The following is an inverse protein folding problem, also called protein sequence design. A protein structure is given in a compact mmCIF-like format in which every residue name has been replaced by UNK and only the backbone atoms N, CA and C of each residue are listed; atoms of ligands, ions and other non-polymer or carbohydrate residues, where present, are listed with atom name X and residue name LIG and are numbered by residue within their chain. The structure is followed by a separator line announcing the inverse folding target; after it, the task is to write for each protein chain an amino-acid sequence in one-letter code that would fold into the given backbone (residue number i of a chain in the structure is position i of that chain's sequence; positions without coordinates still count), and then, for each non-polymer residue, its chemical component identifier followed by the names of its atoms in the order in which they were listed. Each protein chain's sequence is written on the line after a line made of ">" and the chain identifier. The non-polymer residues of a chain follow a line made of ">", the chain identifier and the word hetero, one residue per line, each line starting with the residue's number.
data_IF_454540836591
#
_entry.id   IF_454540836591
#
_cell.length_a   1.000
_cell.length_b   1.000
_cell.length_c   1.000
_cell.angle_alpha   90.00
_cell.angle_beta   90.00
_cell.angle_gamma   90.00
#
_symmetry.space_group_name_H-M   'P 1'
#
loop_
_entity.id
_entity.type
_entity.pdbx_description
1 polymer ?
#
# COMPACT_ATOMS: atom_id res chain seq x y z
N UNK A 1 9.40 -5.36 6.95
CA UNK A 1 9.67 -6.21 5.83
C UNK A 1 10.15 -7.75 5.27
N UNK A 2 9.93 -8.05 4.13
CA UNK A 2 10.48 -9.79 3.92
C UNK A 2 11.76 -9.99 3.92
N UNK A 3 12.21 -10.84 4.91
CA UNK A 3 13.27 -10.88 4.85
C UNK A 3 14.26 -12.64 3.79
N UNK A 4 13.74 -12.81 2.73
CA UNK A 4 13.87 -14.46 2.96
C UNK A 4 14.86 -14.16 1.18
N UNK A 5 15.69 -15.24 1.18
CA UNK A 5 16.38 -15.24 0.01
C UNK A 5 15.76 -15.70 -1.33
N UNK A 6 14.88 -16.12 -1.12
CA UNK A 6 13.70 -16.74 -2.28
C UNK A 6 13.28 -15.33 -2.77
N UNK A 7 12.82 -14.38 -2.45
CA UNK A 7 12.32 -13.12 -3.20
C UNK A 7 13.79 -12.81 -3.98
N UNK A 8 15.09 -12.82 -4.10
CA UNK A 8 16.51 -11.89 -5.09
C UNK A 8 16.45 -13.69 -5.97
N UNK A 9 15.93 -14.38 -5.90
CA UNK A 9 16.30 -15.80 -6.41
C UNK A 9 15.25 -15.44 -7.54
N UNK A 10 13.84 -15.24 -7.15
CA UNK A 10 12.38 -15.10 -7.93
C UNK A 10 12.80 -13.75 -8.83
N UNK A 11 13.34 -12.92 -8.43
CA UNK A 11 13.38 -11.37 -8.93
C UNK A 11 14.44 -11.59 -10.17
N UNK A 12 15.51 -12.50 -10.00
CA UNK A 12 16.45 -12.38 -11.05
C UNK A 12 16.52 -13.49 -11.59
N UNK A 13 15.27 -14.17 -11.53
CA UNK A 13 15.16 -15.02 -12.99
C UNK A 13 13.72 -14.45 -13.81
N UNK A 14 13.36 -13.48 -12.99
CA UNK A 14 12.41 -13.40 -14.35
C UNK A 14 12.55 -11.82 -15.01
N UNK A 15 13.22 -10.82 -14.12
CA UNK A 15 14.02 -9.61 -13.99
C UNK A 15 13.09 -8.47 -13.78
N UNK A 16 13.49 -6.97 -14.01
CA UNK A 16 12.75 -6.02 -13.57
C UNK A 16 11.72 -5.51 -14.70
N UNK A 17 11.84 -6.18 -16.23
CA UNK A 17 10.85 -5.74 -16.57
C UNK A 17 9.39 -6.35 -16.37
N UNK A 18 9.47 -7.75 -15.99
CA UNK A 18 8.61 -8.61 -15.97
C UNK A 18 8.08 -8.85 -14.57
N UNK A 19 8.33 -8.05 -13.66
CA UNK A 19 8.14 -8.36 -12.44
C UNK A 19 7.07 -6.72 -12.21
N UNK A 20 7.62 -5.97 -12.95
CA UNK A 20 7.21 -4.14 -13.06
C UNK A 20 5.52 -4.84 -13.67
N UNK A 21 5.34 -5.77 -14.19
CA UNK A 21 4.44 -6.19 -15.51
C UNK A 21 3.14 -6.80 -13.99
N UNK A 22 3.97 -7.58 -13.49
CA UNK A 22 3.42 -8.74 -12.37
C UNK A 22 2.93 -7.69 -11.21
N UNK A 23 3.72 -6.84 -11.00
CA UNK A 23 3.08 -5.80 -9.48
C UNK A 23 2.03 -5.44 -9.83
N UNK A 24 1.76 -4.69 -11.38
CA UNK A 24 0.86 -4.17 -11.54
C UNK A 24 -0.24 -5.01 -11.72
N UNK A 25 -0.30 -6.41 -12.36
CA UNK A 25 -1.04 -7.71 -12.14
C UNK A 25 -1.97 -7.78 -10.91
N UNK A 26 -0.93 -7.92 -9.25
CA UNK A 26 -1.32 -7.80 -8.47
C UNK A 26 -1.92 -7.23 -7.44
N UNK A 27 -1.50 -5.64 -8.05
CA UNK A 27 -2.25 -4.57 -7.57
C UNK A 27 -3.47 -4.75 -7.99
N UNK A 28 -4.07 -4.98 -9.28
CA UNK A 28 -5.34 -4.91 -10.08
C UNK A 28 -5.77 -5.86 -9.27
N UNK A 29 -5.71 -7.46 -9.10
CA UNK A 29 -6.73 -8.15 -8.39
C UNK A 29 -6.28 -7.92 -6.72
N UNK A 30 -5.74 -7.02 -5.87
CA UNK A 30 -5.79 -6.42 -4.93
C UNK A 30 -6.87 -5.88 -4.64
N UNK A 31 -7.01 -4.57 -5.91
CA UNK A 31 -8.21 -3.58 -5.87
C UNK A 31 -9.62 -4.11 -6.00
N UNK A 32 -9.59 -5.29 -7.02
CA UNK A 32 -10.63 -6.04 -7.24
C UNK A 32 -11.07 -6.68 -5.87
N UNK A 33 -10.07 -7.25 -5.21
CA UNK A 33 -10.61 -8.09 -3.64
C UNK A 33 -10.74 -6.98 -2.91
N UNK A 34 -10.14 -5.82 -2.79
CA UNK A 34 -10.62 -4.58 -1.73
C UNK A 34 -11.76 -4.35 -1.62
N UNK A 35 -12.63 -4.03 -3.35
CA UNK A 35 -13.65 -3.79 -3.51
C UNK A 35 -14.91 -4.86 -2.97
N UNK A 36 -14.65 -5.87 -3.24
CA UNK A 36 -15.66 -6.91 -2.92
C UNK A 36 -15.50 -7.16 -1.27
N UNK A 37 -14.71 -6.96 -0.24
CA UNK A 37 -14.33 -6.81 0.95
C UNK A 37 -14.86 -6.14 1.74
N UNK A 38 -14.81 -4.92 1.04
CA UNK A 38 -15.78 -3.84 1.69
C UNK A 38 -17.06 -3.80 1.28
N UNK A 39 -17.70 -4.77 0.40
CA UNK A 39 -19.01 -4.80 0.43
C UNK A 39 -19.20 -6.21 0.94
N UNK A 40 -18.62 -7.37 1.53
CA UNK A 40 -19.14 -8.56 2.03
C UNK A 40 -18.41 -9.04 3.09
N UNK A 41 -17.68 -7.87 3.75
CA UNK A 41 -16.30 -8.16 4.73
C UNK A 41 -15.03 -9.11 4.37
N UNK A 42 -14.33 -8.77 5.15
CA UNK A 42 -12.76 -9.41 5.03
C UNK A 42 -12.71 -10.31 4.47
N UNK A 43 -12.21 -11.29 3.76
CA UNK A 43 -12.21 -12.68 3.11
C UNK A 43 -10.58 -12.79 3.25
N UNK A 44 -10.69 -14.30 3.28
CA UNK A 44 -9.50 -15.23 3.01
C UNK A 44 -8.56 -14.44 1.51
N UNK A 45 -9.10 -14.64 0.71
CA UNK A 45 -8.89 -14.48 -0.83
C UNK A 45 -8.27 -12.68 -0.78
N UNK A 46 -8.61 -11.28 -0.04
CA UNK A 46 -7.74 -10.43 0.37
C UNK A 46 -6.31 -10.58 1.04
N UNK A 47 -6.44 -11.87 2.12
CA UNK A 47 -4.92 -11.78 2.39
C UNK A 47 -4.11 -12.93 1.52
N UNK A 48 -4.56 -13.46 0.42
CA UNK A 48 -3.67 -13.74 -0.29
C UNK A 48 -3.31 -12.92 -1.22
N UNK A 49 -3.87 -11.71 -1.97
CA UNK A 49 -3.77 -10.67 -2.51
C UNK A 49 -2.41 -9.77 -2.29
N UNK A 50 -2.70 -9.41 -0.81
CA UNK A 50 -1.70 -8.70 0.37
C UNK A 50 -0.54 -9.50 0.25
N UNK A 51 -0.51 -10.64 0.44
CA UNK A 51 0.91 -11.68 0.20
C UNK A 51 1.69 -10.97 -1.18
N UNK A 52 1.07 -11.70 -1.96
CA UNK A 52 1.66 -11.47 -3.54
C UNK A 52 1.90 -10.02 -3.72
N UNK A 53 0.84 -8.92 -3.40
CA UNK A 53 1.61 -7.41 -3.41
C UNK A 53 2.78 -7.17 -2.40
N UNK A 54 2.77 -7.70 -1.53
CA UNK A 54 4.22 -7.34 -0.75
C UNK A 54 5.24 -8.31 -0.73
N UNK A 55 5.24 -9.16 -1.72
CA UNK A 55 6.44 -10.15 -2.15
C UNK A 55 6.80 -9.35 -3.25
N UNK A 56 5.42 -8.78 -4.28
CA UNK A 56 6.23 -7.88 -5.28
C UNK A 56 6.80 -6.88 -5.28
N UNK A 57 6.51 -6.23 -4.25
CA UNK A 57 6.81 -4.77 -3.41
C UNK A 57 9.16 -5.35 -3.06
N UNK A 58 8.87 -6.24 -2.69
CA UNK A 58 10.34 -6.56 -2.13
C UNK A 58 11.23 -7.12 -3.32
N UNK A 59 10.46 -7.84 -4.30
CA UNK A 59 11.16 -7.66 -5.43
C UNK A 59 11.85 -6.86 -6.29
N UNK A 60 10.69 -5.57 -6.83
CA UNK A 60 10.77 -4.26 -7.33
C UNK A 60 12.01 -3.85 -6.30
N UNK A 61 11.94 -3.35 -5.14
CA UNK A 61 13.15 -3.00 -4.44
C UNK A 61 14.42 -3.58 -4.68
N UNK A 62 14.41 -4.68 -4.66
CA UNK A 62 15.57 -5.53 -5.00
C UNK A 62 16.93 -5.01 -6.69
N UNK A 63 15.75 -5.58 -7.33
CA UNK A 63 15.78 -5.57 -8.79
C UNK A 63 16.02 -4.01 -9.23
N UNK A 64 15.17 -2.85 -8.56
CA UNK A 64 15.39 -1.58 -8.66
C UNK A 64 16.47 -0.87 -8.29
N UNK A 65 17.20 -1.97 -7.19
CA UNK A 65 18.60 -1.16 -6.17
C UNK A 65 17.47 0.22 -5.27
N UNK A 66 16.15 0.52 -5.06
CA UNK A 66 15.58 1.50 -4.54
C UNK A 66 15.95 1.61 -2.84
N UNK A 67 17.08 2.08 -2.15
CA UNK A 67 17.17 2.36 -0.71
C UNK A 67 15.95 2.30 0.01
N UNK A 68 15.56 1.51 0.73
CA UNK A 68 14.68 0.90 1.68
C UNK A 68 13.91 2.71 2.76
N UNK A 69 15.50 3.43 2.73
CA UNK A 69 15.17 4.30 3.42
C UNK A 69 14.47 5.70 3.21
N UNK A 70 14.53 6.11 1.59
CA UNK A 70 13.49 6.47 0.50
C UNK A 70 12.01 6.30 0.54
N UNK A 71 11.37 4.71 0.96
CA UNK A 71 10.54 4.30 0.77
C UNK A 71 10.51 4.70 2.35
N UNK A 72 10.57 4.28 3.46
CA UNK A 72 10.64 4.71 4.65
C UNK A 72 10.45 6.66 5.43
N UNK A 73 11.15 7.26 4.65
CA UNK A 73 11.19 8.71 4.78
C UNK A 73 9.37 9.18 3.94
N UNK A 74 9.20 8.71 2.82
CA UNK A 74 8.15 9.08 1.84
C UNK A 74 6.73 8.68 3.09
N UNK A 75 7.02 7.72 3.80
CA UNK A 75 5.74 6.61 4.52
C UNK A 75 5.72 7.95 5.59
N UNK A 76 6.35 8.57 6.39
CA UNK A 76 6.63 9.43 7.60
C UNK A 76 5.84 10.82 6.91
N UNK A 77 5.93 10.92 5.83
CA UNK A 77 6.06 12.11 5.31
C UNK A 77 4.26 12.01 5.07
N UNK A 78 4.21 10.87 4.20
CA UNK A 78 2.90 10.68 3.92
C UNK A 78 1.66 10.63 5.14
N UNK A 79 2.00 9.97 6.25
CA UNK A 79 2.23 10.06 7.62
C UNK A 79 1.51 10.97 8.57
N UNK A 80 2.15 12.19 8.64
CA UNK A 80 1.88 13.10 8.80
C UNK A 80 0.92 14.31 8.44
N UNK A 81 1.11 13.95 6.73
CA UNK A 81 0.16 14.47 6.09
C UNK A 81 -1.01 14.00 6.26
N UNK A 82 -1.40 12.82 6.31
CA UNK A 82 -2.98 12.09 6.58
C UNK A 82 -3.39 12.96 8.17
N UNK A 83 -2.52 13.07 9.04
CA UNK A 83 -3.14 13.35 10.24
C UNK A 83 -3.62 14.81 10.35
N UNK A 84 -3.06 15.31 9.58
CA UNK A 84 -2.92 17.03 9.59
C UNK A 84 -5.06 17.12 9.11
N UNK A 85 -4.91 16.52 7.96
CA UNK A 85 -5.97 16.20 7.35
C UNK A 85 -7.34 15.51 7.98
N UNK A 86 -7.08 15.12 9.30
CA UNK A 86 -7.98 14.63 10.41
C UNK A 86 -8.05 15.55 10.68
N UNK A 87 -7.28 16.39 11.47
CA UNK A 87 -7.23 17.12 12.26
C UNK A 87 -7.72 18.33 11.62
N UNK A 88 -7.68 18.70 10.39
CA UNK A 88 -8.64 20.30 9.62
C UNK A 88 -10.09 19.80 9.45
N UNK A 89 -10.29 18.32 9.59
CA UNK A 89 -11.82 18.07 9.11
C UNK A 89 -12.53 17.79 10.38
N UNK A 90 -11.98 17.32 11.73
CA UNK A 90 -12.24 17.52 13.00
C UNK A 90 -12.69 18.92 13.35
N UNK A 91 -11.81 20.30 13.00
CA UNK A 91 -11.73 21.37 13.36
C UNK A 91 -13.48 21.44 12.38
N UNK A 92 -13.07 21.60 10.71
CA UNK A 92 -14.14 21.81 10.35
C UNK A 92 -15.53 21.19 10.61
N UNK A 93 -15.95 20.31 11.44
CA UNK A 93 -17.11 19.63 11.79
C UNK A 93 -18.02 20.49 13.67
N UNK A 94 -16.83 20.93 13.78
CA UNK A 94 -16.94 22.21 15.27
C UNK A 94 -17.03 22.85 14.77
N UNK A 95 -16.67 23.69 13.78
CA UNK A 95 -16.84 25.02 13.37
C UNK A 95 -17.92 24.70 12.77
N UNK A 96 -18.42 24.08 12.15
CA UNK A 96 -20.21 23.87 11.61
C UNK A 96 -21.29 23.77 12.66
N UNK A 97 -20.91 23.18 13.80
CA UNK A 97 -21.40 22.55 14.49
C UNK A 97 -21.56 24.24 15.93
N UNK A 98 -21.01 24.63 15.93
CA UNK A 98 -20.82 26.17 16.30
C UNK A 98 -21.39 27.31 15.63
N UNK A 99 -22.09 26.84 14.27
CA UNK A 99 -22.22 27.96 13.54
C UNK A 99 -23.79 27.15 13.65
N UNK A 100 -24.21 26.03 13.73
CA UNK A 100 -25.37 25.55 14.17
C UNK A 100 -26.08 26.23 15.34
N UNK A 101 -25.27 25.82 16.47
CA UNK A 101 -25.77 26.83 17.75
C UNK A 101 -26.00 27.75 18.13
N UNK A 102 -25.49 28.72 16.98
CA UNK A 102 -25.69 30.01 17.27
C UNK A 102 -26.90 30.48 16.10
#
# INVERSE_FOLDING_TARGET
>A
MIEDTRIKTIADHYGIKKQMRQLAEECSELAVEASHSARKGTTVKIIEEMADVEIMIEQIVYLAKIDRKDIEECIQYKLERQMKRIEEEERDVLRKTEERIR
#
